data_IF_007757444465
#
_entry.id   IF_007757444465
#
_cell.length_a   1.000
_cell.length_b   1.000
_cell.length_c   1.000
_cell.angle_alpha   90.00
_cell.angle_beta   90.00
_cell.angle_gamma   90.00
#
_symmetry.space_group_name_H-M   'P 1'
#
loop_
_entity.id
_entity.type
_entity.pdbx_description
1 polymer ?
#
# COMPACT_ATOMS: atom_id res chain seq x y z
N UNK A 1 38.25 -18.28 15.54
CA UNK A 1 38.55 -16.90 15.05
C UNK A 1 37.11 -16.92 14.24
N UNK A 2 36.10 -16.09 15.50
CA UNK A 2 34.73 -15.75 14.64
C UNK A 2 34.70 -14.45 13.48
N UNK A 3 34.40 -14.80 12.74
CA UNK A 3 34.24 -13.63 11.47
C UNK A 3 32.89 -12.94 12.37
N UNK A 4 33.60 -11.61 12.61
CA UNK A 4 32.47 -10.56 13.19
C UNK A 4 32.48 -9.77 11.70
N UNK A 5 31.73 -10.45 10.71
CA UNK A 5 30.94 -9.49 9.71
C UNK A 5 29.47 -8.63 9.96
N UNK A 6 29.43 -7.40 9.95
CA UNK A 6 28.20 -6.51 10.28
C UNK A 6 27.08 -7.10 9.98
N UNK A 7 26.13 -7.70 10.49
CA UNK A 7 24.74 -8.80 10.46
C UNK A 7 23.96 -7.96 9.20
N UNK A 8 24.53 -6.65 9.08
CA UNK A 8 23.40 -6.69 7.12
C UNK A 8 23.90 -7.32 6.21
N UNK A 9 25.42 -8.34 6.04
CA UNK A 9 25.80 -9.38 4.58
C UNK A 9 25.07 -10.04 4.46
N UNK A 10 24.46 -10.86 5.40
CA UNK A 10 23.01 -12.12 5.48
C UNK A 10 22.19 -11.66 4.76
N UNK A 11 21.40 -10.57 5.22
CA UNK A 11 20.35 -9.39 4.77
C UNK A 11 19.89 -9.50 3.19
N UNK A 12 20.54 -9.54 2.40
CA UNK A 12 21.33 -8.90 0.76
C UNK A 12 20.07 -9.71 0.20
N UNK A 13 19.66 -11.13 0.23
CA UNK A 13 18.84 -11.73 -0.41
C UNK A 13 17.26 -11.45 0.18
N UNK A 14 17.41 -11.60 1.76
CA UNK A 14 16.37 -11.65 2.30
C UNK A 14 15.35 -9.52 2.29
N UNK A 15 16.21 -8.77 2.61
CA UNK A 15 15.68 -7.77 2.98
C UNK A 15 15.25 -7.10 1.37
N UNK A 16 15.95 -7.96 0.14
CA UNK A 16 15.32 -6.92 -1.24
C UNK A 16 13.92 -7.73 -1.38
N UNK A 17 13.47 -8.70 -1.08
CA UNK A 17 11.96 -9.25 -1.39
C UNK A 17 11.12 -8.40 0.07
N UNK A 18 11.49 -8.73 0.77
CA UNK A 18 10.61 -7.66 1.59
C UNK A 18 10.38 -5.83 1.93
N UNK A 19 11.63 -5.48 1.22
CA UNK A 19 11.85 -4.18 0.83
C UNK A 19 10.84 -3.80 -0.64
N UNK A 20 10.48 -5.00 -1.08
CA UNK A 20 10.10 -5.06 -2.53
C UNK A 20 8.05 -5.26 -1.87
N UNK A 21 8.07 -6.09 -0.98
CA UNK A 21 6.86 -6.63 -0.38
C UNK A 21 6.06 -5.36 -0.12
N UNK A 22 6.99 -4.36 1.16
CA UNK A 22 6.45 -3.14 1.56
C UNK A 22 6.29 -2.30 0.32
N UNK A 23 7.06 -2.04 -0.23
CA UNK A 23 6.94 -1.18 -1.12
C UNK A 23 4.99 -1.59 -2.26
N UNK A 24 5.03 -2.56 -2.60
CA UNK A 24 3.81 -2.84 -3.20
C UNK A 24 2.70 -2.62 -2.15
N UNK A 25 2.48 -2.87 -1.19
CA UNK A 25 2.06 -2.92 0.35
C UNK A 25 1.50 -1.28 0.24
N UNK A 26 2.70 -0.59 0.33
CA UNK A 26 2.34 1.13 1.10
C UNK A 26 2.12 1.59 -0.82
N UNK A 27 2.49 1.09 -1.80
CA UNK A 27 1.36 1.93 -2.76
C UNK A 27 0.01 1.34 -3.02
N UNK A 28 -0.51 0.17 -2.73
CA UNK A 28 -2.06 -0.22 -2.39
C UNK A 28 -2.50 1.00 -1.23
N UNK A 29 -1.72 0.67 -0.18
CA UNK A 29 -2.25 1.39 0.94
C UNK A 29 -2.14 2.94 0.52
N UNK A 30 -1.87 3.13 0.00
CA UNK A 30 -1.37 4.69 -0.17
C UNK A 30 -2.96 5.52 -1.13
N UNK A 31 -3.31 4.02 -2.29
CA UNK A 31 -4.28 4.60 -3.33
C UNK A 31 -5.48 4.42 -2.45
N UNK A 32 -5.68 3.19 -1.57
CA UNK A 32 -6.82 2.78 -0.83
C UNK A 32 -7.19 4.12 0.22
N UNK A 33 -6.09 4.94 0.46
CA UNK A 33 -6.43 5.78 1.38
C UNK A 33 -6.96 7.28 0.16
N UNK A 34 -6.70 7.05 -1.00
CA UNK A 34 -7.26 8.13 -1.60
C UNK A 34 -6.69 7.95 -2.86
N UNK A 35 -7.43 8.54 -3.87
CA UNK A 35 -6.67 8.46 -6.13
C UNK A 35 -5.76 9.08 -5.74
N UNK A 36 -4.75 8.68 -6.84
CA UNK A 36 -3.66 9.60 -6.81
C UNK A 36 -3.23 9.24 -8.18
N UNK A 37 -2.78 10.62 -9.01
CA UNK A 37 -1.68 10.43 -10.06
C UNK A 37 -0.33 9.89 -10.08
N UNK A 38 0.56 9.18 -10.65
CA UNK A 38 1.67 8.56 -10.46
C UNK A 38 2.84 10.07 -9.57
N UNK A 39 2.72 11.29 -10.10
CA UNK A 39 3.69 11.99 -9.83
C UNK A 39 2.99 11.92 -8.06
N UNK A 40 1.98 11.96 -7.96
CA UNK A 40 1.20 12.28 -6.35
C UNK A 40 1.97 11.13 -5.29
N UNK A 41 1.47 10.00 -5.95
CA UNK A 41 2.34 8.99 -5.48
C UNK A 41 3.07 9.27 -5.34
N UNK A 42 4.42 8.68 -6.14
CA UNK A 42 6.12 9.17 -5.68
C UNK A 42 6.34 10.46 -4.95
N UNK A 43 5.81 11.58 -4.67
CA UNK A 43 6.05 12.38 -3.96
C UNK A 43 5.39 11.69 -2.44
N UNK A 44 4.08 11.01 -2.23
CA UNK A 44 3.56 10.99 -0.52
C UNK A 44 4.51 9.51 -0.59
N UNK A 45 4.97 8.32 -1.19
CA UNK A 45 5.77 7.39 -1.28
C UNK A 45 7.61 8.29 -0.47
N UNK A 46 7.52 9.03 -0.87
CA UNK A 46 9.00 9.46 -0.88
C UNK A 46 8.65 10.14 0.86
N UNK A 47 7.29 10.90 0.87
CA UNK A 47 7.11 11.41 2.77
C UNK A 47 6.83 10.01 2.95
N UNK A 48 6.65 9.04 3.14
CA UNK A 48 6.46 7.80 3.86
C UNK A 48 7.74 7.26 4.14
N UNK A 49 8.99 7.01 3.16
CA UNK A 49 10.29 6.98 3.82
C UNK A 49 10.87 7.64 4.47
N UNK A 50 10.80 9.14 4.56
CA UNK A 50 11.20 10.23 5.52
C UNK A 50 10.38 9.93 6.98
N UNK A 51 8.94 9.54 7.10
CA UNK A 51 8.68 9.25 8.19
C UNK A 51 8.91 7.72 8.73
N UNK A 52 9.45 6.83 7.82
CA UNK A 52 10.20 5.37 8.47
C UNK A 52 9.14 4.77 8.05
N UNK A 53 7.88 4.99 7.11
CA UNK A 53 6.75 3.92 7.00
C UNK A 53 7.01 3.08 5.59
N UNK A 54 8.22 3.73 5.06
CA UNK A 54 8.42 3.00 3.67
C UNK A 54 10.14 2.57 3.37
N UNK A 55 10.80 1.37 3.35
CA UNK A 55 12.03 0.73 3.12
C UNK A 55 12.55 1.78 2.12
N UNK A 56 13.61 2.48 2.46
CA UNK A 56 14.49 3.28 1.66
C UNK A 56 15.32 2.27 0.14
N UNK A 57 15.36 2.96 -0.55
CA UNK A 57 16.24 2.05 -1.81
C UNK A 57 15.55 2.09 -2.88
N UNK A 58 14.48 2.15 -3.14
CA UNK A 58 13.39 1.69 -4.30
C UNK A 58 13.64 2.75 -5.07
N UNK A 59 13.54 2.49 -6.14
CA UNK A 59 13.62 3.00 -7.70
C UNK A 59 11.85 3.73 -8.51
N UNK A 60 11.93 4.94 -8.86
CA UNK A 60 11.08 4.64 -9.92
C UNK A 60 10.37 3.91 -10.81
N UNK A 61 11.26 2.79 -10.93
CA UNK A 61 11.51 1.55 -11.62
C UNK A 61 10.79 0.72 -11.02
N UNK A 62 10.82 0.78 -10.22
CA UNK A 62 10.13 -0.89 -9.25
C UNK A 62 8.93 -0.18 -8.93
N UNK A 63 8.70 1.13 -8.04
CA UNK A 63 7.16 1.45 -8.38
C UNK A 63 5.96 1.34 -9.72
N UNK A 64 6.84 1.77 -10.84
CA UNK A 64 6.13 1.58 -12.35
C UNK A 64 6.03 -0.15 -12.32
N UNK A 65 7.00 -0.69 -11.82
CA UNK A 65 7.12 -2.19 -12.06
C UNK A 65 5.69 -3.02 -11.49
N UNK A 66 5.89 -2.68 -9.99
CA UNK A 66 4.60 -3.27 -9.09
C UNK A 66 3.15 -2.61 -9.60
N UNK A 67 3.20 -0.93 -10.05
CA UNK A 67 1.89 -0.94 -11.01
C UNK A 67 1.21 -1.65 -12.13
N UNK A 68 2.26 -1.84 -12.43
CA UNK A 68 1.84 -2.81 -14.03
C UNK A 68 1.68 -4.28 -13.22
N UNK A 69 2.22 -4.93 -12.58
CA UNK A 69 1.69 -5.58 -11.71
C UNK A 69 0.11 -5.69 -11.25
N UNK A 70 0.01 -4.96 -10.22
CA UNK A 70 -1.55 -5.03 -9.88
C UNK A 70 -2.28 -4.47 -10.86
N UNK A 71 -1.60 -3.73 -12.15
CA UNK A 71 -3.02 -3.24 -13.20
C UNK A 71 -2.95 -4.67 -14.12
N UNK A 72 -1.90 -4.95 -14.45
CA UNK A 72 -2.15 -6.58 -15.36
C UNK A 72 -3.34 -7.45 -14.74
N UNK A 73 -2.87 -7.32 -13.59
CA UNK A 73 -4.26 -8.19 -12.00
C UNK A 73 -5.46 -7.41 -11.93
N UNK A 74 -5.93 -6.58 -12.18
CA UNK A 74 -6.80 -5.52 -12.45
C UNK A 74 -7.19 -5.12 -10.83
N UNK A 75 -5.85 -5.34 -10.19
CA UNK A 75 -6.17 -4.69 -8.96
C UNK A 75 -6.18 -3.00 -8.39
N UNK A 76 -5.20 -2.70 -9.95
CA UNK A 76 -5.44 -1.37 -9.81
C UNK A 76 -5.87 -0.52 -11.16
N UNK A 77 -6.26 0.24 -11.77
CA UNK A 77 -7.41 1.13 -12.17
C UNK A 77 -6.87 2.24 -12.45
N UNK A 78 -6.93 3.02 -13.79
CA UNK A 78 -6.61 4.39 -14.43
C UNK A 78 -8.40 4.89 -14.62
N UNK A 79 -8.88 6.12 -14.00
CA UNK A 79 -9.60 6.73 -14.27
C UNK A 79 -9.85 7.39 -15.66
N UNK A 80 -10.50 8.52 -15.63
CA UNK A 80 -10.76 9.22 -17.06
C UNK A 80 -9.46 10.54 -17.17
N UNK A 81 -9.74 10.83 -15.95
CA UNK A 81 -8.77 11.80 -14.96
C UNK A 81 -7.23 11.45 -14.56
N UNK A 82 -7.12 9.92 -15.18
CA UNK A 82 -5.64 9.65 -14.80
C UNK A 82 -5.09 9.46 -13.49
N UNK A 83 -6.23 9.34 -12.87
CA UNK A 83 -5.67 9.00 -11.45
C UNK A 83 -5.72 7.69 -11.09
N UNK A 84 -4.90 6.59 -10.20
CA UNK A 84 -5.00 5.41 -10.03
C UNK A 84 -6.17 5.16 -8.94
N UNK A 85 -6.56 4.15 -9.18
CA UNK A 85 -7.46 3.74 -7.99
C UNK A 85 -7.57 2.26 -7.26
N UNK A 86 -7.38 1.50 -6.16
CA UNK A 86 -7.68 0.30 -5.79
C UNK A 86 -8.84 -0.17 -6.20
N UNK A 87 -9.00 -1.86 -7.27
CA UNK A 87 -10.49 -1.99 -6.83
C UNK A 87 -10.44 -3.03 -5.56
N UNK A 88 -11.00 -3.01 -4.59
CA UNK A 88 -10.79 -4.12 -3.21
C UNK A 88 -11.92 -5.07 -3.55
N UNK A 89 -12.52 -5.35 -4.71
CA UNK A 89 -13.17 -6.38 -4.68
C UNK A 89 -12.01 -7.81 -5.29
N UNK A 90 -11.21 -7.43 -5.95
CA UNK A 90 -9.99 -8.00 -6.39
C UNK A 90 -8.84 -8.35 -5.47
N UNK A 91 -8.88 -7.69 -4.04
CA UNK A 91 -8.13 -8.30 -3.18
C UNK A 91 -8.82 -9.29 -2.30
N UNK A 92 -8.18 -10.78 -2.06
CA UNK A 92 -8.75 -11.71 -1.77
C UNK A 92 -8.75 -10.77 0.04
N UNK A 93 -9.35 -11.57 1.41
CA UNK A 93 -10.44 -10.93 1.85
C UNK A 93 -8.65 -10.31 3.25
N UNK A 94 -7.95 -11.18 3.35
CA UNK A 94 -6.44 -11.04 4.01
C UNK A 94 -6.08 -9.83 3.85
N UNK A 95 -5.57 -10.12 2.95
CA UNK A 95 -5.47 -8.78 1.52
C UNK A 95 -5.78 -7.84 1.75
N UNK A 96 -7.02 -7.24 1.47
CA UNK A 96 -7.77 -6.19 1.81
C UNK A 96 -7.92 -5.87 3.18
N UNK A 97 -7.57 -6.70 4.03
CA UNK A 97 -7.43 -6.44 5.69
C UNK A 97 -6.29 -5.31 5.42
N UNK A 98 -5.34 -6.52 5.75
CA UNK A 98 -3.99 -5.47 5.30
C UNK A 98 -3.57 -4.10 4.97
N UNK A 99 -4.00 -4.52 3.30
CA UNK A 99 -3.98 -2.75 2.93
C UNK A 99 -4.92 -1.47 3.28
N UNK A 100 -5.63 -2.20 3.96
CA UNK A 100 -6.68 -0.70 4.11
C UNK A 100 -6.57 -0.44 6.04
N UNK A 101 -5.52 -1.59 6.91
CA UNK A 101 -5.64 -1.25 7.98
C UNK A 101 -3.75 0.20 7.69
N UNK A 102 -3.12 -0.25 6.98
CA UNK A 102 -2.16 0.07 6.40
C UNK A 102 -2.67 1.42 5.94
N UNK A 103 -3.43 1.50 5.26
CA UNK A 103 -4.38 2.83 4.84
C UNK A 103 -4.30 3.88 5.36
N UNK A 104 -4.72 3.51 7.01
CA UNK A 104 -5.14 4.80 7.75
C UNK A 104 -4.09 5.36 7.84
N UNK A 105 -2.64 4.13 8.70
CA UNK A 105 -1.71 4.72 9.16
C UNK A 105 -0.78 5.85 7.94
N UNK A 106 -1.35 5.33 6.59
CA UNK A 106 -0.45 6.15 5.83
C UNK A 106 -1.14 7.72 5.28
N UNK A 107 -2.66 7.59 5.90
CA UNK A 107 -3.55 8.76 5.37
C UNK A 107 -3.26 9.32 7.06
N UNK A 108 -3.13 9.39 7.78
CA UNK A 108 -2.31 10.34 9.33
C UNK A 108 -0.77 10.46 8.69
N UNK A 109 -0.22 9.64 8.08
CA UNK A 109 0.79 10.52 8.28
C UNK A 109 1.26 10.98 7.23
N UNK A 110 0.27 11.11 6.37
CA UNK A 110 0.69 12.49 4.91
C UNK A 110 -0.42 13.52 5.46
N UNK A 111 -1.73 13.28 6.10
CA UNK A 111 -2.67 14.34 6.64
C UNK A 111 -3.64 14.29 5.42
N UNK A 112 -3.98 13.34 5.10
CA UNK A 112 -5.23 12.86 4.16
C UNK A 112 -5.98 12.76 4.88
N UNK A 113 -7.01 14.01 5.07
CA UNK A 113 -8.56 14.02 5.60
C UNK A 113 -9.41 13.12 4.85
N UNK A 114 -10.35 12.64 5.66
CA UNK A 114 -11.70 11.66 5.18
C UNK A 114 -11.25 11.21 4.34
N UNK A 115 -10.44 10.19 3.95
CA UNK A 115 -10.50 9.27 3.20
C UNK A 115 -11.59 8.29 3.96
N UNK A 116 -12.74 7.85 3.82
CA UNK A 116 -13.43 7.21 4.26
C UNK A 116 -12.96 6.06 3.69
N UNK A 117 -12.20 5.15 4.02
CA UNK A 117 -11.87 4.00 3.89
C UNK A 117 -13.07 3.29 3.86
N UNK A 118 -13.40 2.18 2.53
CA UNK A 118 -14.97 1.35 2.81
C UNK A 118 -14.21 0.63 3.83
N UNK A 119 -15.22 0.90 4.85
CA UNK A 119 -15.06 -0.59 6.20
C UNK A 119 -15.25 -1.43 5.32
N UNK A 120 -14.62 -3.10 5.38
CA UNK A 120 -14.96 -4.53 4.77
C UNK A 120 -16.51 -4.44 5.35
N UNK A 121 -17.80 -4.61 4.34
CA UNK A 121 -19.00 -5.15 4.72
C UNK A 121 -18.74 -6.04 5.47
N UNK A 122 -18.72 -6.01 6.84
CA UNK A 122 -18.82 -7.13 7.79
C UNK A 122 -20.43 -7.31 8.04
N UNK A 123 -20.80 -8.24 7.34
CA UNK A 123 -22.19 -9.05 6.83
C UNK A 123 -22.78 -9.49 8.50
N UNK A 124 -23.60 -8.87 9.23
CA UNK A 124 -23.97 -9.07 10.40
C UNK A 124 -25.28 -7.91 10.62
N UNK A 125 -26.58 -8.21 9.98
CA UNK A 125 -27.88 -7.86 10.14
C UNK A 125 -28.17 -6.83 11.05
N UNK A 126 -29.15 -5.56 10.19
CA UNK A 126 -29.89 -4.95 10.89
C UNK A 126 -30.76 -6.06 11.89
N UNK A 127 -30.56 -6.05 12.90
CA UNK A 127 -31.67 -6.90 13.78
C UNK A 127 -32.82 -5.45 13.92
N UNK A 128 -33.57 -5.93 13.61
CA UNK A 128 -35.42 -5.38 13.57
C UNK A 128 -35.04 -5.31 15.28
N UNK A 129 -35.30 -4.04 15.80
CA UNK A 129 -36.00 -3.77 17.30
C UNK A 129 -37.66 -4.07 16.73
N UNK A 130 -38.24 -4.64 17.54
CA UNK A 130 -39.59 -4.90 17.33
C UNK A 130 -40.05 -3.91 18.62
N UNK A 131 -41.23 -3.45 18.32
CA UNK A 131 -41.65 -2.34 19.17
C UNK A 131 -42.35 -2.64 20.45
#
# INVERSE_FOLDING_TARGET
MPLSGPPWLLLEGLGAEEATEELGLNILARLAAGPAGLHRLLDDLRRLEEAGLQPPGYTLRDVVAELRLYREAGVVQVDVDGLLHVDPERLELGARMLVYSRAAVVAEALGLEGAALPQPAGGGEAVHAPA
#
